data_IF_316876865920
#
_entry.id   IF_316876865920
#
_cell.length_a   1.000
_cell.length_b   1.000
_cell.length_c   1.000
_cell.angle_alpha   90.00
_cell.angle_beta   90.00
_cell.angle_gamma   90.00
#
_symmetry.space_group_name_H-M   'P 1'
#
loop_
_entity.id
_entity.type
_entity.pdbx_description
1 polymer ?
#
# COMPACT_ATOMS: atom_id res chain seq x y z
N UNK A 1 11.64 11.50 49.79
CA UNK A 1 10.26 11.43 49.26
C UNK A 1 11.15 11.48 47.81
N UNK A 2 11.29 10.70 46.87
CA UNK A 2 9.91 9.96 45.74
C UNK A 2 9.68 10.76 45.38
N UNK A 3 9.32 11.08 43.80
CA UNK A 3 9.96 9.80 42.90
C UNK A 3 10.42 10.77 41.77
N UNK A 4 11.46 10.19 40.95
CA UNK A 4 11.77 10.35 39.31
C UNK A 4 10.77 9.47 38.60
N UNK A 5 9.65 10.41 38.22
CA UNK A 5 8.88 9.37 37.24
C UNK A 5 9.43 8.46 35.66
N UNK A 6 10.12 7.76 36.37
CA UNK A 6 10.32 7.38 35.01
C UNK A 6 9.03 6.04 34.03
N UNK A 7 8.01 6.56 33.40
CA UNK A 7 7.11 5.47 32.60
C UNK A 7 7.32 5.74 30.90
N UNK A 8 7.73 5.35 30.54
CA UNK A 8 7.43 4.62 28.93
C UNK A 8 7.29 5.30 27.79
N UNK A 9 8.36 4.73 27.30
CA UNK A 9 8.41 4.09 26.26
C UNK A 9 7.29 3.68 25.08
N UNK A 10 6.72 4.73 24.05
CA UNK A 10 6.52 4.11 22.88
C UNK A 10 7.24 4.56 21.89
N UNK A 11 8.70 4.72 21.78
CA UNK A 11 9.44 4.63 20.77
C UNK A 11 8.20 3.81 20.27
N UNK A 12 7.59 3.80 18.98
CA UNK A 12 7.02 2.81 18.45
C UNK A 12 8.10 2.35 17.48
N UNK A 13 8.30 1.30 18.17
CA UNK A 13 9.26 0.37 16.92
C UNK A 13 7.96 -0.03 15.71
N UNK A 14 8.22 0.29 14.42
CA UNK A 14 7.91 -0.69 13.23
C UNK A 14 9.34 -0.72 13.72
N UNK A 15 9.79 -2.23 13.99
CA UNK A 15 11.02 -3.06 13.70
C UNK A 15 10.63 -3.07 11.94
N UNK A 16 11.56 -2.45 11.66
CA UNK A 16 11.93 -3.26 10.37
C UNK A 16 12.54 -4.64 10.63
N UNK A 17 11.73 -5.49 10.80
CA UNK A 17 11.99 -6.89 10.52
C UNK A 17 12.46 -7.17 8.85
N UNK A 18 13.61 -7.60 8.35
CA UNK A 18 14.52 -7.93 7.90
C UNK A 18 14.01 -9.38 7.62
N UNK A 19 12.96 -9.97 6.93
CA UNK A 19 13.11 -10.94 6.06
C UNK A 19 12.35 -10.93 5.49
N UNK A 20 12.84 -10.39 3.90
CA UNK A 20 12.68 -11.10 2.55
C UNK A 20 13.89 -10.51 1.44
N UNK A 21 14.37 -11.56 0.86
CA UNK A 21 15.43 -11.35 -0.34
C UNK A 21 14.73 -10.16 -1.23
N UNK A 22 15.53 -9.42 -1.77
CA UNK A 22 15.17 -8.42 -1.95
C UNK A 22 14.43 -8.44 -3.75
N UNK A 23 13.17 -8.47 -3.73
CA UNK A 23 12.40 -7.80 -4.73
C UNK A 23 11.38 -7.17 -4.58
N UNK A 24 11.40 -6.52 -3.33
CA UNK A 24 9.92 -5.66 -2.90
C UNK A 24 10.08 -4.21 -3.90
N UNK A 25 9.45 -3.67 -4.26
CA UNK A 25 9.02 -2.70 -4.69
C UNK A 25 8.56 -1.16 -4.26
N UNK A 26 7.48 -1.59 -3.53
CA UNK A 26 6.67 -0.86 -3.09
C UNK A 26 5.62 -1.35 -1.62
N UNK A 27 6.23 -1.48 -0.51
CA UNK A 27 5.26 -1.82 0.79
C UNK A 27 4.85 -1.06 1.94
N UNK A 28 3.42 -1.57 2.29
CA UNK A 28 3.00 -0.35 3.24
C UNK A 28 1.80 -0.65 3.78
N UNK A 29 1.25 -0.16 5.09
CA UNK A 29 -0.18 -0.72 5.78
C UNK A 29 -1.23 0.85 5.39
N UNK A 30 -1.87 0.71 5.18
CA UNK A 30 -2.78 1.72 5.12
C UNK A 30 -4.26 1.68 6.45
N UNK A 31 -4.22 2.68 6.96
CA UNK A 31 -5.28 2.93 8.07
C UNK A 31 -6.43 3.20 7.65
N UNK A 32 -7.51 2.51 8.07
CA UNK A 32 -8.80 3.35 8.02
C UNK A 32 -8.92 3.28 6.12
N UNK A 33 -8.50 2.56 5.40
CA UNK A 33 -8.95 3.00 3.89
C UNK A 33 -10.25 3.57 3.50
N UNK A 34 -10.99 2.87 4.18
CA UNK A 34 -12.85 2.80 3.95
C UNK A 34 -12.48 4.52 4.02
N UNK A 35 -11.89 5.20 4.73
CA UNK A 35 -12.54 6.56 5.22
C UNK A 35 -11.62 7.57 4.35
N UNK A 36 -10.60 7.09 4.10
CA UNK A 36 -9.81 7.91 2.91
C UNK A 36 -9.24 9.47 3.61
N UNK A 37 -8.46 8.92 4.80
CA UNK A 37 -8.26 10.66 5.44
C UNK A 37 -6.63 10.86 5.21
N UNK A 38 -5.85 10.29 4.72
CA UNK A 38 -4.11 10.15 4.68
C UNK A 38 -4.29 11.32 3.21
N UNK A 39 -3.57 12.33 3.71
CA UNK A 39 -3.44 13.62 2.82
C UNK A 39 -2.02 13.76 2.66
N UNK A 40 -1.50 13.82 1.71
CA UNK A 40 0.55 13.71 1.81
C UNK A 40 0.50 15.25 1.73
N UNK A 41 1.87 15.39 1.65
CA UNK A 41 2.56 16.33 2.02
C UNK A 41 2.20 17.79 0.72
N UNK A 42 1.66 16.85 -0.05
CA UNK A 42 1.44 18.08 -1.71
C UNK A 42 -0.02 18.34 -1.75
N UNK A 43 -0.67 17.74 -0.32
CA UNK A 43 -2.18 17.50 0.08
C UNK A 43 -3.01 16.81 -1.05
N UNK A 44 -2.85 15.82 -1.42
CA UNK A 44 -3.44 14.86 -2.12
C UNK A 44 -3.76 13.32 -0.72
N UNK A 45 -5.12 13.27 -1.91
CA UNK A 45 -5.25 11.70 -1.09
C UNK A 45 -4.73 10.62 -1.40
N UNK A 46 -3.62 10.29 -0.88
CA UNK A 46 -2.50 9.62 -1.29
C UNK A 46 -2.15 8.68 0.07
N UNK A 47 -3.00 7.41 0.19
CA UNK A 47 -2.97 6.46 1.10
C UNK A 47 -1.36 5.59 1.35
N UNK A 48 -0.96 5.51 -0.07
CA UNK A 48 0.04 4.59 -0.19
C UNK A 48 1.02 5.76 -0.35
N UNK A 49 2.59 5.07 -0.72
CA UNK A 49 3.61 5.73 -1.15
C UNK A 49 4.03 5.69 -2.38
N UNK A 50 4.34 6.56 -3.13
CA UNK A 50 4.40 6.54 -4.55
C UNK A 50 5.33 5.55 -5.18
N UNK A 51 5.73 5.09 -6.43
CA UNK A 51 6.08 3.97 -6.33
C UNK A 51 6.94 4.25 -8.00
N UNK A 52 8.18 4.37 -8.78
CA UNK A 52 7.94 4.16 -9.79
C UNK A 52 7.94 2.87 -10.63
N UNK A 53 7.54 2.43 -11.93
CA UNK A 53 6.96 1.62 -12.80
C UNK A 53 7.56 1.73 -14.07
N UNK A 54 8.03 1.04 -14.31
CA UNK A 54 8.89 0.78 -16.17
C UNK A 54 7.33 0.21 -16.77
N UNK A 55 7.37 0.61 -18.36
CA UNK A 55 7.32 0.16 -19.80
C UNK A 55 7.53 -1.19 -19.84
N UNK A 56 6.33 -2.64 -19.14
CA UNK A 56 6.96 -3.77 -20.19
C UNK A 56 7.58 -3.97 -18.63
N UNK A 57 8.03 -3.55 -17.75
CA UNK A 57 8.10 -4.10 -16.18
C UNK A 57 6.93 -5.13 -16.11
N UNK A 58 6.95 -6.15 -14.97
CA UNK A 58 6.15 -6.83 -14.26
C UNK A 58 6.05 -6.51 -12.68
N UNK A 59 4.99 -6.52 -12.35
CA UNK A 59 4.78 -6.14 -10.87
C UNK A 59 3.79 -6.84 -10.29
N UNK A 60 4.27 -7.70 -9.28
CA UNK A 60 2.83 -8.53 -8.49
C UNK A 60 2.26 -7.45 -7.75
N UNK A 61 1.25 -7.37 -7.22
CA UNK A 61 0.35 -6.81 -6.27
C UNK A 61 -0.64 -7.77 -5.73
N UNK A 62 -0.06 -7.29 -4.16
CA UNK A 62 -0.42 -8.56 -3.20
C UNK A 62 -1.12 -7.75 -2.01
N UNK A 63 -2.43 -7.91 -1.11
CA UNK A 63 -2.94 -7.46 0.21
C UNK A 63 -3.52 -8.16 0.57
N UNK A 64 -3.31 -7.67 2.15
CA UNK A 64 -4.74 -8.18 3.02
C UNK A 64 -4.83 -7.28 3.93
N UNK A 65 -6.35 -7.43 4.05
CA UNK A 65 -7.27 -6.44 4.64
C UNK A 65 -7.87 -7.33 6.13
N UNK A 66 -7.54 -6.55 7.20
CA UNK A 66 -8.49 -6.78 8.93
C UNK A 66 -9.29 -6.53 8.66
N UNK A 67 -10.76 -7.33 8.13
CA UNK A 67 -12.29 -7.19 8.47
C UNK A 67 -12.57 -8.43 7.56
N UNK A 68 -14.23 -8.89 8.32
CA UNK A 68 -14.45 -9.94 8.60
C UNK A 68 -15.05 -10.30 6.39
N UNK A 69 -15.31 -8.96 5.70
CA UNK A 69 -16.21 -9.89 4.35
C UNK A 69 -15.58 -8.72 3.37
N UNK A 70 -14.44 -7.80 3.47
CA UNK A 70 -14.02 -6.63 2.54
C UNK A 70 -13.37 -7.29 1.55
N UNK A 71 -14.23 -7.03 0.36
CA UNK A 71 -14.04 -7.54 -0.72
C UNK A 71 -13.20 -6.41 -1.20
N UNK A 72 -11.99 -5.92 -1.53
CA UNK A 72 -11.29 -4.50 -1.38
C UNK A 72 -11.01 -4.57 -2.92
N UNK A 73 -10.97 -3.57 -4.09
CA UNK A 73 -10.59 -3.44 -4.97
C UNK A 73 -9.10 -2.48 -4.71
N UNK A 74 -8.11 -3.03 -5.14
CA UNK A 74 -7.04 -1.91 -5.56
C UNK A 74 -6.79 -1.36 -6.81
N UNK A 75 -6.47 -0.01 -6.99
CA UNK A 75 -6.66 0.69 -7.94
C UNK A 75 -5.05 1.51 -8.19
N UNK A 76 -4.17 0.91 -9.11
CA UNK A 76 -3.20 2.12 -9.42
C UNK A 76 -3.41 3.23 -10.12
N UNK A 77 -2.79 4.74 -9.68
CA UNK A 77 -3.23 5.78 -10.07
C UNK A 77 -1.81 6.80 -9.88
N UNK A 78 -2.08 7.16 -11.29
CA UNK A 78 -0.44 8.43 -12.01
C UNK A 78 -1.14 9.24 -10.23
N UNK A 79 0.83 9.37 -10.21
CA UNK A 79 0.69 10.06 -9.45
C UNK A 79 0.43 12.20 -9.26
N UNK A 80 0.96 12.19 -10.71
CA UNK A 80 0.88 13.81 -11.34
C UNK A 80 -0.68 13.93 -11.49
N UNK A 81 -1.77 12.85 -12.42
CA UNK A 81 -2.95 13.33 -12.32
C UNK A 81 -4.25 12.73 -11.56
N UNK A 82 -3.81 12.18 -11.05
CA UNK A 82 -4.76 10.60 -10.61
C UNK A 82 -5.56 10.16 -11.23
N UNK A 83 -5.20 9.77 -12.13
CA UNK A 83 -5.84 8.98 -13.25
C UNK A 83 -5.92 7.20 -12.58
N UNK A 84 -6.93 6.53 -12.87
CA UNK A 84 -6.71 5.01 -12.88
C UNK A 84 -6.07 4.75 -13.93
N UNK A 85 -4.50 4.24 -13.84
CA UNK A 85 -4.24 3.13 -15.04
C UNK A 85 -4.18 1.62 -14.90
N UNK A 86 -4.62 1.37 -13.59
CA UNK A 86 -5.10 0.36 -13.69
C UNK A 86 -5.59 -0.41 -12.58
N UNK A 87 -6.44 -1.87 -12.23
CA UNK A 87 -7.44 -2.14 -11.15
C UNK A 87 -7.53 -3.37 -11.20
N UNK A 88 -7.56 -3.97 -9.98
CA UNK A 88 -8.27 -5.48 -9.84
C UNK A 88 -8.45 -5.79 -8.52
N UNK A 89 -9.30 -7.00 -8.14
CA UNK A 89 -9.97 -7.20 -6.86
C UNK A 89 -9.62 -8.35 -6.14
N UNK A 90 -8.44 -8.38 -6.86
CA UNK A 90 -7.86 -9.68 -6.26
C UNK A 90 -6.30 -10.02 -6.71
N UNK A 91 -5.61 -10.29 -5.71
CA UNK A 91 -3.89 -9.85 -5.97
C UNK A 91 -3.27 -10.82 -7.32
N UNK A 92 -2.37 -10.10 -7.51
CA UNK A 92 -1.35 -10.74 -9.26
C UNK A 92 -0.74 -9.75 -10.01
N UNK A 93 -0.46 -10.21 -11.35
CA UNK A 93 0.33 -9.61 -11.74
C UNK A 93 -0.03 -8.52 -12.72
N UNK A 94 0.94 -7.63 -12.72
CA UNK A 94 0.29 -6.47 -13.39
C UNK A 94 1.60 -5.85 -14.39
N UNK A 95 1.37 -5.29 -15.74
CA UNK A 95 2.51 -4.97 -16.50
C UNK A 95 2.09 -3.45 -17.15
N UNK A 96 2.99 -2.57 -16.72
CA UNK A 96 2.33 -0.77 -17.08
C UNK A 96 2.87 -0.93 -18.51
N UNK A 97 1.85 -0.02 -19.19
CA UNK A 97 2.06 0.58 -20.76
C UNK A 97 2.80 1.84 -21.20
N UNK A 98 3.47 2.16 -19.99
CA UNK A 98 4.42 3.47 -19.95
C UNK A 98 5.26 3.59 -18.60
N UNK A 99 5.97 4.26 -18.99
CA UNK A 99 6.84 5.01 -17.63
C UNK A 99 6.01 5.79 -16.62
N UNK A 100 6.07 5.02 -15.32
CA UNK A 100 5.32 6.51 -14.88
C UNK A 100 5.27 6.52 -13.50
N UNK A 101 5.08 7.32 -12.65
CA UNK A 101 5.26 7.52 -11.06
C UNK A 101 3.49 7.06 -10.44
N UNK A 102 3.54 6.08 -9.82
CA UNK A 102 2.10 5.78 -9.24
C UNK A 102 1.73 4.91 -7.71
N UNK A 103 0.91 5.25 -7.50
CA UNK A 103 0.37 5.49 -5.66
C UNK A 103 -0.84 3.98 -6.57
N UNK A 104 -0.80 3.32 -5.21
CA UNK A 104 -2.11 2.18 -4.47
C UNK A 104 -3.06 2.76 -3.76
N UNK A 105 -4.19 3.21 -4.24
CA UNK A 105 -5.54 2.97 -4.33
C UNK A 105 -6.45 2.14 -3.41
N UNK A 106 -6.54 1.81 -1.86
CA UNK A 106 -7.74 0.71 -2.23
C UNK A 106 -9.14 1.06 -1.91
N UNK A 107 -10.41 0.47 -2.62
CA UNK A 107 -11.49 1.03 -2.89
C UNK A 107 -12.62 -0.28 -1.82
N UNK A 108 -13.02 -0.06 -0.83
CA UNK A 108 -13.75 -1.06 0.00
C UNK A 108 -15.22 -1.23 -1.15
N UNK A 109 -16.00 -3.02 -0.90
CA UNK A 109 -16.61 -2.93 -2.12
C UNK A 109 -17.54 -2.09 -1.41
N UNK A 110 -17.91 -1.97 0.22
CA UNK A 110 -19.10 -1.43 1.03
C UNK A 110 -18.44 -0.15 1.69
N UNK A 111 -18.59 1.10 1.21
CA UNK A 111 -18.44 2.26 1.92
C UNK A 111 -18.99 2.54 2.96
N UNK A 112 -18.08 3.29 4.31
CA UNK A 112 -18.11 3.80 5.66
C UNK A 112 -18.29 2.68 6.02
N UNK A 113 -18.48 1.18 5.98
CA UNK A 113 -18.02 0.10 6.64
C UNK A 113 -17.05 0.21 7.99
N UNK A 114 -16.14 1.56 8.35
CA UNK A 114 -14.99 1.62 8.76
C UNK A 114 -14.66 0.59 10.20
N UNK A 115 -13.38 -0.06 9.93
CA UNK A 115 -12.38 0.15 11.11
C UNK A 115 -11.27 -0.99 10.16
N UNK A 116 -11.18 -0.78 8.71
CA UNK A 116 -9.82 -1.91 8.01
C UNK A 116 -8.98 -1.36 7.70
N UNK A 117 -7.93 -2.25 8.26
CA UNK A 117 -6.87 -1.81 7.96
C UNK A 117 -6.17 -2.93 6.30
N UNK A 118 -5.46 -1.90 5.30
CA UNK A 118 -4.89 -2.93 4.40
C UNK A 118 -3.14 -2.85 5.20
N UNK A 119 -2.46 -3.92 4.69
CA UNK A 119 -1.18 -4.58 4.22
C UNK A 119 -0.88 -4.77 2.79
N UNK A 120 -0.17 -3.59 2.16
CA UNK A 120 0.10 -4.07 0.58
C UNK A 120 1.54 -4.44 0.35
N UNK A 121 1.69 -5.34 -0.31
CA UNK A 121 3.27 -5.76 -0.79
C UNK A 121 2.77 -5.43 -2.63
N UNK A 122 3.97 -4.13 -3.28
CA UNK A 122 4.56 -4.87 -4.92
C UNK A 122 5.75 -5.17 -4.72
N UNK A 123 5.73 -6.23 -5.56
CA UNK A 123 7.41 -7.10 -5.86
C UNK A 123 7.04 -7.02 -7.49
N UNK A 124 8.97 -7.38 -7.77
CA UNK A 124 9.02 -7.19 -9.25
C UNK A 124 8.36 -8.52 -9.50
N UNK A 125 7.55 -9.09 -10.40
CA UNK A 125 6.78 -10.65 -10.65
C UNK A 125 8.76 -11.31 -10.45
N UNK A 126 8.43 -12.24 -9.95
CA UNK A 126 9.67 -13.13 -9.58
C UNK A 126 9.93 -13.66 -11.58
N UNK A 127 11.19 -13.44 -11.94
CA UNK A 127 11.35 -13.89 -12.96
C UNK A 127 11.78 -15.44 -12.62
N UNK A 128 10.93 -16.18 -12.52
CA UNK A 128 11.21 -17.64 -12.80
C UNK A 128 11.88 -17.97 -14.42
N UNK A 129 13.63 -17.98 -13.80
CA UNK A 129 14.07 -18.75 -14.11
C UNK A 129 13.41 -20.33 -14.58
N UNK A 130 13.14 -20.34 -15.97
CA UNK A 130 12.94 -21.92 -16.40
C UNK A 130 12.10 -21.55 -17.93
#
# INVERSE_FOLDING_TARGET
>A
MHLPTSQQLLTSGLALTNVFAGDTVSKGKVLDYAVEKCIDSDGNVRCSKPFPVKEDGCYHLSWTTDGTLSHTTVEVRDAGSGEIVYYRDTNGNWKPEKNELVYLDFKPKVWKTGNDTVEYEVTNCENNEL
#
